data_IF_392958731190
#
_entry.id   IF_392958731190
#
_cell.length_a   1.000
_cell.length_b   1.000
_cell.length_c   1.000
_cell.angle_alpha   90.00
_cell.angle_beta   90.00
_cell.angle_gamma   90.00
#
_symmetry.space_group_name_H-M   'P 1'
#
loop_
_entity.id
_entity.type
_entity.pdbx_description
1 polymer ?
#
# COMPACT_ATOMS: atom_id res chain seq x y z
N UNK A 1 0.27 12.52 2.79
CA UNK A 1 -0.48 11.52 2.33
C UNK A 1 0.44 10.60 2.30
N UNK A 2 1.60 10.59 2.07
CA UNK A 2 2.94 9.49 2.66
C UNK A 2 4.03 10.09 3.25
N UNK A 3 4.89 9.32 3.78
CA UNK A 3 6.25 9.72 4.19
C UNK A 3 7.50 9.64 3.74
N UNK A 4 8.36 10.49 3.43
CA UNK A 4 9.15 11.14 2.64
C UNK A 4 10.83 10.63 3.30
N UNK A 5 11.25 9.54 4.12
CA UNK A 5 12.41 9.57 4.69
C UNK A 5 13.74 10.47 4.17
N UNK A 6 13.28 10.73 2.71
CA UNK A 6 14.94 11.46 2.17
C UNK A 6 14.46 12.11 1.71
N UNK A 7 13.56 13.47 2.50
CA UNK A 7 13.14 14.66 1.92
C UNK A 7 14.37 15.54 1.80
N UNK A 8 15.48 15.93 2.51
CA UNK A 8 16.36 16.38 2.79
C UNK A 8 17.09 16.66 1.18
N UNK A 9 16.95 15.27 0.66
CA UNK A 9 18.41 15.42 -0.37
C UNK A 9 17.23 16.40 -1.65
N UNK A 10 16.03 16.51 -1.41
CA UNK A 10 15.15 17.63 -2.32
C UNK A 10 14.95 18.97 -1.83
N UNK A 11 16.18 19.38 -0.93
CA UNK A 11 15.90 21.04 -0.96
C UNK A 11 15.97 22.05 -2.28
N UNK A 12 16.13 21.84 -3.51
CA UNK A 12 16.34 22.17 -4.51
C UNK A 12 15.21 22.15 -5.20
N UNK A 13 14.56 21.34 -4.80
CA UNK A 13 12.93 21.15 -5.98
C UNK A 13 11.94 22.33 -5.66
N UNK A 14 12.07 23.31 -6.93
CA UNK A 14 10.87 23.96 -6.63
C UNK A 14 10.05 23.77 -6.74
N UNK A 15 8.67 23.97 -5.98
CA UNK A 15 7.18 24.25 -6.27
C UNK A 15 6.60 24.91 -6.70
N UNK A 16 5.25 25.25 -6.86
CA UNK A 16 4.93 23.41 -7.18
C UNK A 16 5.54 22.46 -8.46
N UNK A 17 5.99 21.20 -7.91
CA UNK A 17 6.40 20.51 -8.75
C UNK A 17 5.27 18.86 -9.28
N UNK A 18 5.71 18.72 -10.20
CA UNK A 18 4.97 17.67 -10.42
C UNK A 18 6.19 16.34 -11.08
N UNK A 19 5.97 15.63 -10.28
CA UNK A 19 7.48 13.67 -10.24
C UNK A 19 6.84 12.87 -10.20
N UNK A 20 7.29 11.71 -10.45
CA UNK A 20 7.14 10.04 -10.17
C UNK A 20 7.02 10.24 -8.79
N UNK A 21 6.77 8.87 -8.00
CA UNK A 21 6.90 8.46 -6.86
C UNK A 21 6.94 6.78 -7.10
N UNK A 22 8.04 6.37 -5.95
CA UNK A 22 8.05 4.88 -6.01
C UNK A 22 7.55 5.09 -4.88
N UNK A 23 6.30 4.22 -4.13
CA UNK A 23 5.39 4.17 -3.00
C UNK A 23 5.27 2.63 -2.92
N UNK A 24 5.98 2.48 -1.49
CA UNK A 24 5.73 1.24 -0.62
C UNK A 24 4.72 1.28 0.42
N UNK A 25 4.13 0.46 0.82
CA UNK A 25 2.31 0.18 1.41
C UNK A 25 3.03 -0.86 2.47
N UNK A 26 3.17 -0.54 3.81
CA UNK A 26 3.40 -1.71 5.30
C UNK A 26 1.90 -1.92 5.48
N UNK A 27 1.87 -2.97 5.45
CA UNK A 27 0.63 -3.60 5.75
C UNK A 27 0.90 -3.76 7.36
N UNK A 28 -0.81 -3.17 8.09
CA UNK A 28 -0.87 -3.27 9.26
C UNK A 28 -1.85 -4.44 9.03
N UNK A 29 -2.75 -4.61 8.36
CA UNK A 29 -3.61 -6.22 7.95
C UNK A 29 -3.97 -5.96 6.76
N UNK A 30 -4.08 -6.86 6.09
CA UNK A 30 -3.68 -7.53 4.35
C UNK A 30 -4.68 -8.65 4.33
N UNK A 31 -5.50 -8.58 4.20
CA UNK A 31 -6.59 -9.67 3.72
C UNK A 31 -6.26 -9.84 2.13
N UNK A 32 -5.90 -11.06 1.57
CA UNK A 32 -5.70 -11.60 0.63
C UNK A 32 -6.38 -12.91 0.18
N UNK A 33 -7.17 -12.55 -1.98
CA UNK A 33 -8.00 -13.31 -1.97
C UNK A 33 -7.78 -13.68 -3.50
N UNK A 34 -7.94 -14.97 -3.93
CA UNK A 34 -7.13 -16.05 -5.09
C UNK A 34 -7.91 -15.52 -6.31
N UNK A 35 -8.91 -14.62 -6.63
CA UNK A 35 -9.38 -13.57 -7.30
C UNK A 35 -11.09 -13.03 -7.45
N UNK A 36 -11.11 -12.26 -7.72
CA UNK A 36 -12.24 -10.94 -7.70
C UNK A 36 -13.14 -11.61 -7.05
N UNK A 37 -13.83 -12.85 -7.16
CA UNK A 37 -14.85 -13.73 -7.29
C UNK A 37 -15.13 -13.72 -5.49
N UNK A 38 -13.71 -14.23 -5.43
CA UNK A 38 -13.64 -14.54 -3.62
C UNK A 38 -13.33 -13.26 -2.95
N UNK A 39 -13.30 -12.06 -3.75
CA UNK A 39 -13.01 -10.78 -2.89
C UNK A 39 -14.57 -10.37 -2.52
N UNK A 40 -15.34 -10.35 -3.46
CA UNK A 40 -16.41 -9.68 -4.42
C UNK A 40 -18.07 -10.67 -2.90
N UNK A 41 -17.24 -12.19 -2.82
CA UNK A 41 -18.17 -13.58 -1.69
C UNK A 41 -17.57 -12.30 -0.69
N UNK A 42 -16.67 -12.34 -0.37
CA UNK A 42 -15.59 -11.99 1.36
C UNK A 42 -16.53 -10.71 1.73
N UNK A 43 -17.65 -9.73 0.77
CA UNK A 43 -17.60 -8.59 1.03
C UNK A 43 -19.35 -8.65 1.49
N UNK A 44 -19.90 -9.53 1.54
CA UNK A 44 -21.71 -9.81 1.83
C UNK A 44 -21.95 -9.38 3.26
N UNK A 45 -22.64 -8.65 3.45
CA UNK A 45 -23.53 -8.18 4.69
C UNK A 45 -22.06 -6.78 5.13
N UNK A 46 -21.44 -6.12 4.22
CA UNK A 46 -20.57 -4.71 4.31
C UNK A 46 -20.69 -4.21 3.72
N UNK A 47 -20.01 -2.24 3.58
CA UNK A 47 -19.96 -1.34 2.66
C UNK A 47 -19.03 -1.86 1.52
N UNK A 48 -19.52 -1.99 0.48
CA UNK A 48 -18.54 -2.96 -0.34
C UNK A 48 -17.36 -2.06 -1.53
N UNK A 49 -16.37 -1.93 -1.22
CA UNK A 49 -15.51 -1.62 -1.59
C UNK A 49 -15.00 -2.11 -3.25
N UNK A 50 -15.04 -1.45 -4.01
CA UNK A 50 -14.81 -1.21 -5.33
C UNK A 50 -12.79 -2.78 -5.58
N UNK A 51 -13.01 -3.54 -6.47
CA UNK A 51 -11.63 -4.30 -6.92
C UNK A 51 -10.83 -3.76 -6.44
N UNK A 52 -10.52 -2.07 -7.38
CA UNK A 52 -9.13 -1.28 -6.99
C UNK A 52 -9.99 -0.20 -6.22
N UNK A 53 -9.27 0.41 -5.41
CA UNK A 53 -9.45 1.52 -4.89
C UNK A 53 -8.27 2.28 -3.61
N UNK A 54 -8.14 3.43 -3.63
CA UNK A 54 -7.39 4.12 -2.95
C UNK A 54 -7.93 4.98 -1.95
N UNK A 55 -7.78 5.05 -0.23
CA UNK A 55 -8.65 5.72 0.11
C UNK A 55 -7.45 6.45 1.35
N UNK A 56 -7.08 7.88 1.08
CA UNK A 56 -5.75 7.74 2.12
C UNK A 56 -6.67 8.66 3.02
N UNK A 57 -6.40 7.87 4.42
CA UNK A 57 -7.15 8.27 5.85
C UNK A 57 -5.92 9.35 7.20
N UNK A 58 -5.51 9.61 6.16
CA UNK A 58 -4.29 11.20 6.95
C UNK A 58 -5.40 11.98 6.79
N UNK A 59 -5.83 12.24 5.67
CA UNK A 59 -6.21 13.74 5.30
C UNK A 59 -7.21 14.38 6.09
N UNK A 60 -8.19 13.93 7.41
CA UNK A 60 -8.96 14.28 7.79
C UNK A 60 -8.73 14.13 9.43
N UNK A 61 -7.55 15.02 9.94
CA UNK A 61 -7.19 15.75 11.19
C UNK A 61 -7.66 16.76 11.37
N UNK A 62 -7.13 16.62 12.70
CA UNK A 62 -8.10 17.99 13.69
C UNK A 62 -6.97 19.11 13.78
N UNK A 63 -7.35 20.15 13.66
CA UNK A 63 -6.33 20.77 13.44
C UNK A 63 -5.19 21.04 14.28
N UNK A 64 -3.82 21.25 14.05
CA UNK A 64 -2.86 20.85 14.88
C UNK A 64 -1.88 19.52 15.24
N UNK A 65 -2.68 18.61 14.68
CA UNK A 65 -2.38 17.27 14.42
C UNK A 65 -1.58 17.00 13.16
N UNK A 66 -0.40 15.90 13.56
CA UNK A 66 0.63 15.28 11.97
C UNK A 66 -0.47 14.56 11.39
N UNK A 67 -0.84 14.93 10.30
CA UNK A 67 -1.91 13.67 9.41
C UNK A 67 -1.14 12.22 9.00
N UNK A 68 -1.47 10.78 9.68
CA UNK A 68 -1.08 9.98 9.18
C UNK A 68 -0.35 9.87 8.27
N UNK A 69 1.01 9.49 7.56
CA UNK A 69 1.09 8.94 6.29
C UNK A 69 0.27 7.10 6.13
N UNK A 70 -1.02 7.26 5.93
CA UNK A 70 -1.99 5.80 5.75
C UNK A 70 -2.85 6.35 4.89
N UNK A 71 -3.58 5.01 4.57
CA UNK A 71 -4.54 4.64 3.58
C UNK A 71 -4.49 3.22 3.89
N UNK A 72 -6.22 3.10 3.33
CA UNK A 72 -6.75 1.91 3.46
C UNK A 72 -6.77 1.17 1.64
N UNK A 73 -6.51 0.39 1.41
CA UNK A 73 -7.01 0.52 -0.49
C UNK A 73 -7.05 -0.99 -0.59
N UNK A 74 -7.62 -1.22 -1.75
CA UNK A 74 -8.02 -2.56 -2.69
C UNK A 74 -7.17 -2.84 -4.16
N UNK A 75 -6.61 -3.77 -4.55
CA UNK A 75 -5.87 -3.68 -6.11
C UNK A 75 -5.61 -5.33 -5.87
N UNK A 76 -5.55 -4.96 -7.51
CA UNK A 76 -4.83 -6.42 -8.12
C UNK A 76 -2.89 -6.52 -7.88
N UNK A 77 -3.09 -7.94 -7.32
CA UNK A 77 -1.76 -8.38 -7.43
C UNK A 77 -1.19 -8.62 -8.98
N UNK A 78 -0.09 -7.91 -9.46
CA UNK A 78 0.61 -7.46 -10.71
C UNK A 78 1.92 -9.56 -10.17
N UNK A 79 2.22 -8.73 -8.86
CA UNK A 79 3.30 -9.86 -9.37
C UNK A 79 3.70 -9.51 -7.55
N UNK A 80 4.15 -11.50 -6.85
CA UNK A 80 4.25 -11.39 -5.63
C UNK A 80 5.30 -12.46 -5.20
N UNK A 81 6.10 -12.19 -4.08
CA UNK A 81 7.33 -12.96 -3.66
C UNK A 81 7.40 -13.44 -2.38
N UNK A 82 8.33 -13.79 -1.63
CA UNK A 82 8.89 -13.66 -0.59
C UNK A 82 10.00 -13.36 0.08
N UNK A 83 10.52 -12.52 0.37
CA UNK A 83 11.40 -11.44 0.67
C UNK A 83 12.14 -11.71 2.35
N UNK A 84 13.55 -11.95 2.25
CA UNK A 84 14.10 -11.94 3.47
C UNK A 84 14.91 -10.93 3.76
N UNK A 85 14.53 -10.70 4.65
CA UNK A 85 14.99 -9.19 5.23
C UNK A 85 16.60 -9.49 5.95
N UNK A 86 17.64 -9.00 5.07
CA UNK A 86 18.56 -9.50 5.59
C UNK A 86 19.22 -9.15 6.31
N UNK A 87 18.92 -8.03 7.64
CA UNK A 87 19.30 -7.53 9.02
C UNK A 87 18.61 -8.35 10.29
N UNK A 88 17.07 -8.71 9.51
CA UNK A 88 16.70 -9.61 10.71
C UNK A 88 16.62 -10.70 10.96
N UNK A 89 16.72 -11.07 9.43
CA UNK A 89 16.40 -12.52 8.69
C UNK A 89 15.05 -12.99 8.99
N UNK A 90 14.24 -12.02 9.03
CA UNK A 90 13.11 -12.25 9.12
C UNK A 90 12.03 -12.40 7.75
N UNK A 91 11.28 -12.95 7.34
CA UNK A 91 10.75 -12.99 6.14
C UNK A 91 9.92 -12.38 5.77
N UNK A 92 9.42 -11.33 5.12
CA UNK A 92 8.29 -10.52 4.49
C UNK A 92 7.70 -11.59 3.13
N UNK A 93 6.01 -10.91 2.85
CA UNK A 93 5.34 -10.92 1.63
C UNK A 93 5.48 -9.76 1.14
N UNK A 94 6.07 -9.98 -0.43
CA UNK A 94 5.56 -8.74 -1.28
C UNK A 94 4.89 -9.02 -2.25
N UNK A 95 4.33 -8.10 -2.77
CA UNK A 95 3.33 -7.61 -4.07
C UNK A 95 3.32 -6.58 -4.57
N UNK A 96 3.58 -6.61 -5.82
CA UNK A 96 3.03 -5.24 -6.72
C UNK A 96 1.73 -5.27 -6.99
N UNK A 97 0.81 -3.91 -6.84
CA UNK A 97 -0.50 -4.29 -6.59
C UNK A 97 -0.41 -2.87 -7.59
N UNK A 98 -1.79 -2.94 -8.51
CA UNK A 98 -2.37 -2.10 -9.04
C UNK A 98 -3.41 -1.82 -8.27
N UNK A 99 -3.67 -0.39 -7.99
CA UNK A 99 -5.09 0.41 -7.04
C UNK A 99 -5.70 1.35 -8.18
N UNK A 100 -6.50 2.19 -7.18
CA UNK A 100 -7.25 3.07 -7.94
C UNK A 100 -6.35 4.49 -7.67
N UNK A 101 -5.05 4.77 -8.30
CA UNK A 101 -4.04 5.66 -7.95
C UNK A 101 -3.01 5.50 -8.53
N UNK A 102 -2.60 4.20 -9.14
CA UNK A 102 -1.43 3.44 -9.06
C UNK A 102 -0.84 2.21 -8.65
N UNK A 103 0.44 1.85 -9.10
CA UNK A 103 1.09 0.48 -8.75
C UNK A 103 1.60 0.82 -7.32
N UNK A 104 1.85 0.45 -6.38
CA UNK A 104 2.12 0.18 -5.31
C UNK A 104 2.91 -1.21 -4.48
N UNK A 105 4.07 -1.07 -4.14
CA UNK A 105 4.86 -2.21 -3.50
C UNK A 105 4.23 -2.48 -2.19
N UNK A 106 3.61 -3.68 -1.93
CA UNK A 106 3.12 -3.70 -0.58
C UNK A 106 4.26 -5.01 0.04
N UNK A 107 4.40 -4.29 1.24
CA UNK A 107 5.11 -5.21 1.99
C UNK A 107 4.27 -6.07 3.46
N UNK A 108 4.28 -7.02 3.53
CA UNK A 108 3.56 -7.65 4.59
C UNK A 108 4.44 -8.59 5.68
N UNK A 109 4.04 -8.36 7.07
CA UNK A 109 4.48 -9.27 7.34
C UNK A 109 3.70 -10.65 7.35
N UNK A 110 3.87 -12.05 7.47
CA UNK A 110 3.25 -13.16 7.64
C UNK A 110 2.11 -13.09 8.34
N UNK A 111 2.79 -12.34 10.02
CA UNK A 111 1.44 -12.56 10.95
C UNK A 111 0.38 -12.12 10.45
N UNK A 112 0.12 -10.76 9.46
CA UNK A 112 -0.86 -9.80 9.18
C UNK A 112 -1.51 -10.18 8.25
N UNK A 113 -1.26 -11.03 7.72
CA UNK A 113 -1.98 -11.79 6.29
C UNK A 113 -2.98 -12.74 6.69
N UNK A 114 -4.43 -12.78 6.01
CA UNK A 114 -5.30 -13.61 5.80
C UNK A 114 -5.15 -13.79 4.74
N UNK A 115 -5.24 -15.24 4.13
CA UNK A 115 -5.66 -15.70 2.86
C UNK A 115 -4.23 -16.19 2.16
N UNK A 116 -4.27 -15.78 1.05
CA UNK A 116 -2.54 -15.85 0.28
C UNK A 116 -2.71 -15.43 -1.22
N UNK A 117 -1.63 -14.34 -1.06
CA UNK A 117 -1.03 -13.69 -2.28
C UNK A 117 -0.81 -14.44 -3.51
N UNK A 118 -1.54 -14.41 -4.51
CA UNK A 118 -0.82 -14.73 -5.76
C UNK A 118 -0.98 -13.76 -7.02
N UNK A 119 -0.67 -14.23 -7.87
CA UNK A 119 -0.70 -13.22 -9.15
C UNK A 119 -1.93 -13.22 -9.62
N UNK A 120 -2.64 -12.05 -9.88
CA UNK A 120 -3.89 -12.06 -10.80
C UNK A 120 -5.08 -12.03 -9.52
N UNK A 121 -4.68 -12.32 -7.65
CA UNK A 121 -5.82 -11.91 -6.72
C UNK A 121 -5.71 -10.67 -6.61
N UNK A 122 -6.70 -10.69 -5.58
CA UNK A 122 -6.80 -9.05 -4.78
C UNK A 122 -6.42 -8.80 -3.71
N UNK A 123 -6.03 -7.47 -3.39
CA UNK A 123 -5.33 -7.39 -1.53
C UNK A 123 -6.47 -6.58 -1.33
N UNK A 124 -7.01 -6.25 -0.23
CA UNK A 124 -7.75 -5.60 0.91
C UNK A 124 -6.83 -4.92 2.11
N UNK A 125 -6.58 -3.68 2.52
CA UNK A 125 -5.67 -3.56 3.51
C UNK A 125 -5.49 -1.86 4.19
N UNK A 126 -4.98 -2.02 5.01
CA UNK A 126 -4.58 -0.96 5.80
C UNK A 126 -2.96 -0.88 6.41
N UNK A 127 -2.51 0.60 5.20
CA UNK A 127 -1.15 0.69 5.54
C UNK A 127 -0.43 1.76 5.78
N UNK A 128 1.02 1.62 6.43
CA UNK A 128 1.31 2.97 6.29
C UNK A 128 2.10 3.06 5.38
N UNK A 129 2.48 4.58 4.68
CA UNK A 129 2.80 4.75 3.69
C UNK A 129 4.08 5.25 3.45
N UNK A 130 5.35 4.78 2.60
CA UNK A 130 6.38 5.34 2.94
C UNK A 130 7.43 5.23 1.28
N UNK A 131 8.01 6.58 0.92
CA UNK A 131 8.03 6.64 -0.70
C UNK A 131 9.10 7.97 -1.15
N UNK A 132 9.70 7.56 -2.29
CA UNK A 132 10.70 7.99 -2.36
C UNK A 132 10.11 8.96 -3.59
N UNK A 133 10.68 10.34 -4.10
CA UNK A 133 10.89 11.15 -5.31
C UNK A 133 11.34 10.68 -6.27
N UNK A 134 11.02 9.97 -7.17
CA UNK A 134 11.69 9.94 -8.63
C UNK A 134 12.05 11.42 -9.30
N UNK A 135 12.98 11.92 -9.00
CA UNK A 135 13.48 13.33 -10.14
C UNK A 135 13.93 12.64 -11.39
N UNK A 136 13.52 13.42 -12.12
CA UNK A 136 14.26 13.44 -13.69
C UNK A 136 15.78 13.59 -12.92
#
# INVERSE_FOLDING_TARGET
>A
MFDVPDAAVHEALELPAVCEVQLAAFAHRLDAFVDEAAYLAAQEGSIPYAPQSFIPTGLFVEDGQVPPAAAVFTGHVLATNVRLNPTTQKIFYWARVSTLGGEVDVVADPEVVVGRLVVGGIVSGSFWLSGRLVLP
#
